data_IF_210600036198
#
_entry.id   IF_210600036198
#
_cell.length_a   1.000
_cell.length_b   1.000
_cell.length_c   1.000
_cell.angle_alpha   90.00
_cell.angle_beta   90.00
_cell.angle_gamma   90.00
#
_symmetry.space_group_name_H-M   'P 1'
#
loop_
_entity.id
_entity.type
_entity.pdbx_description
1 polymer ?
#
# COMPACT_ATOMS: atom_id res chain seq x y z
N UNK A 1 -35.28 22.54 1.91
CA UNK A 1 -33.99 21.43 2.15
C UNK A 1 -34.39 20.49 2.03
N UNK A 2 -35.62 19.59 2.31
CA UNK A 2 -35.86 18.29 2.20
C UNK A 2 -35.60 18.21 0.53
N UNK A 3 -36.13 19.12 -0.24
CA UNK A 3 -35.75 18.59 -2.02
C UNK A 3 -34.15 18.34 -2.25
N UNK A 4 -33.86 19.65 -1.74
CA UNK A 4 -32.49 19.36 -1.66
C UNK A 4 -31.41 18.27 -1.96
N UNK A 5 -31.83 17.75 -0.26
CA UNK A 5 -31.47 15.93 -0.22
C UNK A 5 -31.63 15.11 -1.25
N UNK A 6 -32.90 14.86 -1.74
CA UNK A 6 -33.71 14.54 -2.65
C UNK A 6 -32.79 14.67 -4.05
N UNK A 7 -32.67 15.65 -4.51
CA UNK A 7 -32.00 16.04 -5.54
C UNK A 7 -30.17 15.01 -5.65
N UNK A 8 -29.59 15.62 -4.22
CA UNK A 8 -28.00 14.90 -4.00
C UNK A 8 -28.15 13.16 -4.54
N UNK A 9 -29.36 12.74 -3.27
CA UNK A 9 -29.56 11.12 -2.96
C UNK A 9 -29.45 10.53 -4.78
N UNK A 10 -30.19 11.09 -5.42
CA UNK A 10 -30.54 10.95 -7.22
C UNK A 10 -29.38 11.34 -8.01
N UNK A 11 -28.66 11.93 -7.85
CA UNK A 11 -27.75 12.23 -8.43
C UNK A 11 -26.61 11.03 -8.49
N UNK A 12 -26.48 10.93 -6.73
CA UNK A 12 -25.24 9.93 -5.85
C UNK A 12 -25.64 8.36 -6.32
N UNK A 13 -26.92 8.74 -6.47
CA UNK A 13 -27.51 7.18 -7.36
C UNK A 13 -28.06 7.21 -8.73
N UNK A 14 -27.90 7.71 -9.68
CA UNK A 14 -28.04 8.23 -10.85
C UNK A 14 -27.50 7.30 -11.54
N UNK A 15 -27.39 6.53 -13.11
CA UNK A 15 -26.32 5.74 -13.40
C UNK A 15 -25.15 6.41 -13.74
N UNK A 16 -25.34 7.21 -14.85
CA UNK A 16 -24.23 8.26 -15.59
C UNK A 16 -23.84 9.09 -14.24
N UNK A 17 -24.21 9.28 -13.22
CA UNK A 17 -23.81 10.16 -12.19
C UNK A 17 -22.18 10.18 -12.31
N UNK A 18 -21.69 11.14 -12.20
CA UNK A 18 -20.21 11.52 -12.08
C UNK A 18 -19.88 11.04 -10.69
N UNK A 19 -20.91 11.53 -9.29
CA UNK A 19 -20.28 10.23 -8.24
C UNK A 19 -20.42 8.90 -8.27
N UNK A 20 -21.09 8.12 -8.82
CA UNK A 20 -20.95 6.95 -8.97
C UNK A 20 -19.90 6.43 -9.65
N UNK A 21 -19.18 6.87 -10.79
CA UNK A 21 -18.14 6.51 -12.11
C UNK A 21 -16.90 7.08 -10.87
N UNK A 22 -16.90 7.91 -9.94
CA UNK A 22 -15.50 8.32 -9.46
C UNK A 22 -15.84 7.27 -7.92
N UNK A 23 -16.89 6.82 -7.06
CA UNK A 23 -16.72 5.76 -6.22
C UNK A 23 -16.57 4.72 -6.87
N UNK A 24 -16.36 3.76 -8.32
CA UNK A 24 -16.32 3.09 -9.33
C UNK A 24 -14.90 3.06 -9.26
N UNK A 25 -14.13 4.27 -9.97
CA UNK A 25 -12.85 4.21 -9.81
C UNK A 25 -11.88 4.09 -8.51
N UNK A 26 -12.53 5.13 -7.73
CA UNK A 26 -11.11 5.40 -6.98
C UNK A 26 -10.62 4.09 -5.91
N UNK A 27 -11.11 2.98 -5.80
CA UNK A 27 -10.33 1.22 -5.36
C UNK A 27 -9.89 1.10 -5.99
N UNK A 28 -8.93 1.32 -7.47
CA UNK A 28 -8.13 1.15 -8.59
C UNK A 28 -6.95 2.61 -8.29
N UNK A 29 -7.45 3.56 -7.91
CA UNK A 29 -6.97 4.98 -8.07
C UNK A 29 -6.24 4.30 -6.34
N UNK A 30 -6.95 4.35 -5.59
CA UNK A 30 -6.10 3.99 -3.81
C UNK A 30 -5.11 2.64 -3.83
N UNK A 31 -5.27 1.90 -4.76
CA UNK A 31 -4.44 0.54 -4.94
C UNK A 31 -3.52 0.49 -5.41
N UNK A 32 -3.23 1.71 -6.68
CA UNK A 32 -2.34 1.66 -6.94
C UNK A 32 -1.46 2.92 -6.35
N UNK A 33 -1.81 3.82 -5.84
CA UNK A 33 -1.05 4.77 -4.77
C UNK A 33 -0.34 4.18 -3.78
N UNK A 34 -1.12 2.82 -3.00
CA UNK A 34 -0.31 1.77 -2.49
C UNK A 34 0.52 0.91 -2.46
N UNK A 35 0.10 0.72 -3.53
CA UNK A 35 0.97 -0.39 -4.54
C UNK A 35 2.42 0.87 -5.22
N UNK A 36 2.21 2.05 -5.63
CA UNK A 36 3.28 2.78 -5.89
C UNK A 36 4.10 3.32 -4.74
N UNK A 37 3.77 3.17 -4.01
CA UNK A 37 4.35 3.80 -2.33
C UNK A 37 5.01 2.90 -1.67
N UNK A 38 4.27 1.48 -2.04
CA UNK A 38 5.17 0.35 -1.37
C UNK A 38 6.53 -0.04 -2.41
N UNK A 39 6.67 -0.13 -3.54
CA UNK A 39 7.55 0.30 -4.21
C UNK A 39 8.67 1.00 -4.59
N UNK A 40 8.31 1.97 -4.38
CA UNK A 40 8.72 3.31 -3.90
C UNK A 40 9.72 2.71 -2.68
N UNK A 41 9.27 2.81 -1.51
CA UNK A 41 9.89 2.21 -0.36
C UNK A 41 10.72 1.40 -0.48
N UNK A 42 10.56 -0.12 -1.29
CA UNK A 42 11.33 -0.57 -1.30
C UNK A 42 13.05 0.02 -2.09
N UNK A 43 12.70 0.70 -3.52
CA UNK A 43 13.60 1.39 -4.35
C UNK A 43 14.37 2.50 -3.16
N UNK A 44 14.06 2.99 -2.32
CA UNK A 44 14.27 3.85 -1.37
C UNK A 44 15.04 3.21 -0.28
N UNK A 45 14.72 1.87 0.06
CA UNK A 45 15.73 1.41 1.12
C UNK A 45 17.09 0.76 0.30
N UNK A 46 16.58 0.60 -0.99
CA UNK A 46 17.81 0.03 -1.71
C UNK A 46 19.47 0.22 -1.78
N UNK A 47 18.98 1.94 -1.84
CA UNK A 47 20.03 2.68 -2.04
C UNK A 47 20.77 2.54 -0.88
N UNK A 48 20.70 2.24 0.53
CA UNK A 48 21.43 2.07 1.26
C UNK A 48 21.69 0.19 1.59
N UNK A 49 21.82 0.13 0.52
CA UNK A 49 22.64 -1.20 0.13
C UNK A 49 23.66 -1.74 -0.96
N UNK A 50 24.81 -2.26 -0.70
CA UNK A 50 25.16 -2.69 -1.36
C UNK A 50 24.65 -3.18 -3.08
N UNK A 51 24.95 -2.85 -4.27
CA UNK A 51 26.26 -2.07 -4.73
C UNK A 51 26.28 -0.55 -4.63
N UNK A 52 25.33 -0.09 -4.30
CA UNK A 52 24.71 1.59 -4.33
C UNK A 52 25.16 2.52 -3.20
N UNK A 53 25.87 1.58 -2.62
CA UNK A 53 26.85 2.61 -1.57
C UNK A 53 28.25 2.72 -2.12
N UNK A 54 29.04 3.69 -1.89
CA UNK A 54 30.14 3.30 -2.26
C UNK A 54 31.01 2.51 -1.32
N UNK A 55 31.56 1.60 -2.69
CA UNK A 55 32.45 0.58 -1.52
C UNK A 55 33.78 1.19 -1.67
N UNK A 56 34.28 1.66 -0.41
CA UNK A 56 35.94 1.72 -0.18
C UNK A 56 36.15 0.05 -0.52
N UNK A 57 37.43 -0.05 -1.04
CA UNK A 57 38.52 -1.64 -1.03
C UNK A 57 38.35 -2.10 0.52
N UNK A 58 37.77 -3.11 0.39
CA UNK A 58 38.34 -4.53 1.72
C UNK A 58 39.39 -3.81 2.71
N UNK A 59 40.69 -3.55 2.44
CA UNK A 59 41.57 -3.18 3.19
C UNK A 59 41.21 -1.90 3.32
N UNK A 60 40.87 -0.77 2.85
CA UNK A 60 41.02 0.61 3.39
C UNK A 60 40.39 0.78 4.72
N UNK A 61 40.96 1.95 5.42
CA UNK A 61 40.10 2.21 6.71
C UNK A 61 38.53 3.08 6.61
N UNK A 62 38.57 3.57 5.20
CA UNK A 62 37.54 3.96 4.31
C UNK A 62 36.18 2.74 4.68
N UNK A 63 36.68 1.43 4.76
CA UNK A 63 35.48 0.43 4.27
C UNK A 63 34.61 0.46 5.79
N UNK A 64 35.54 0.84 7.04
CA UNK A 64 34.95 0.77 8.35
C UNK A 64 34.29 2.52 8.29
N UNK A 65 34.48 3.31 7.39
CA UNK A 65 33.90 4.56 7.47
C UNK A 65 32.45 4.86 6.83
N UNK A 66 32.07 4.25 5.75
CA UNK A 66 31.00 3.85 5.20
C UNK A 66 29.92 3.41 5.57
N UNK A 67 29.50 3.62 6.54
CA UNK A 67 28.45 2.85 7.57
C UNK A 67 26.93 3.70 6.77
N UNK A 68 26.16 3.39 6.61
CA UNK A 68 24.98 3.76 6.17
C UNK A 68 23.83 3.75 7.55
N UNK A 69 24.14 3.05 8.44
CA UNK A 69 23.16 2.55 9.55
C UNK A 69 22.33 3.90 10.24
N UNK A 70 23.32 4.72 10.39
CA UNK A 70 22.88 5.82 11.47
C UNK A 70 22.02 6.78 10.11
N UNK A 71 22.41 6.90 8.96
CA UNK A 71 21.21 7.75 8.08
C UNK A 71 20.40 6.48 7.90
N UNK A 72 19.92 5.25 7.76
CA UNK A 72 18.52 4.63 7.29
C UNK A 72 18.40 4.81 9.04
N UNK A 73 18.38 4.75 10.13
CA UNK A 73 17.87 4.95 11.16
C UNK A 73 17.02 6.19 11.37
N UNK A 74 17.98 7.50 10.93
CA UNK A 74 17.45 8.75 11.16
C UNK A 74 16.18 8.86 9.80
N UNK A 75 16.29 8.30 8.47
CA UNK A 75 15.35 7.98 7.69
C UNK A 75 14.23 7.50 8.05
N UNK A 76 14.25 6.03 8.73
CA UNK A 76 13.40 5.21 9.09
C UNK A 76 12.82 6.05 10.25
N UNK A 77 13.10 6.64 10.97
CA UNK A 77 12.53 7.45 12.46
C UNK A 77 11.77 8.89 11.74
N UNK A 78 12.09 9.74 10.47
CA UNK A 78 11.37 10.61 10.16
C UNK A 78 10.19 10.06 8.90
N UNK A 79 10.89 9.45 8.27
CA UNK A 79 10.07 8.71 6.94
C UNK A 79 8.35 8.05 7.48
N UNK A 80 9.22 6.72 8.36
CA UNK A 80 7.83 5.76 8.68
C UNK A 80 6.93 6.62 9.89
N UNK A 81 7.22 7.84 10.77
CA UNK A 81 6.35 8.70 11.31
C UNK A 81 5.19 9.45 10.81
N UNK A 82 5.85 10.08 9.64
CA UNK A 82 5.06 10.71 8.36
C UNK A 82 4.33 9.68 7.64
N UNK A 83 4.84 9.00 6.96
CA UNK A 83 4.05 8.38 5.83
C UNK A 83 2.77 7.20 6.78
N UNK A 84 3.34 6.56 7.25
CA UNK A 84 2.38 5.67 7.74
C UNK A 84 1.09 5.82 8.54
N UNK A 85 0.85 7.01 8.86
CA UNK A 85 -0.82 7.78 9.44
C UNK A 85 -1.33 8.16 7.60
N UNK A 86 -1.05 8.43 6.89
CA UNK A 86 -1.44 8.78 5.52
C UNK A 86 -1.66 7.11 4.91
N UNK A 87 -0.84 6.64 4.70
CA UNK A 87 -1.26 5.10 4.33
C UNK A 87 -2.11 4.17 5.41
N UNK A 88 -2.35 4.53 6.45
CA UNK A 88 -3.39 3.64 7.07
C UNK A 88 -4.75 4.53 6.73
N UNK A 89 -4.45 5.80 6.55
CA UNK A 89 -6.35 6.40 6.12
C UNK A 89 -6.44 6.35 4.56
N UNK A 90 -5.61 6.06 3.57
CA UNK A 90 -5.81 5.60 2.33
C UNK A 90 -6.15 4.19 2.55
N UNK A 91 -5.69 2.82 3.06
CA UNK A 91 -6.25 1.94 3.28
C UNK A 91 -7.46 1.66 3.68
N UNK A 92 -7.99 2.56 5.12
CA UNK A 92 -9.56 2.90 5.56
C UNK A 92 -10.48 3.26 4.12
N UNK A 93 -9.89 4.42 3.79
CA UNK A 93 -10.50 4.68 2.76
C UNK A 93 -10.99 3.58 1.39
N UNK A 94 -9.95 3.09 0.69
CA UNK A 94 -9.52 1.67 -0.16
C UNK A 94 -11.12 0.80 0.50
N UNK A 95 -10.94 0.10 1.92
CA UNK A 95 -11.82 -0.37 2.57
C UNK A 95 -13.47 0.03 2.43
N UNK A 96 -13.29 1.41 2.66
CA UNK A 96 -14.35 1.88 2.62
C UNK A 96 -15.22 1.89 1.23
N UNK A 97 -14.59 2.35 0.44
CA UNK A 97 -15.21 2.07 -0.80
C UNK A 97 -15.29 1.04 -1.71
N UNK A 98 -14.74 -0.33 -1.19
CA UNK A 98 -14.72 -1.38 -1.95
C UNK A 98 -15.92 -1.52 -1.18
N UNK A 99 -16.08 -1.41 -0.17
CA UNK A 99 -17.53 -2.07 0.76
C UNK A 99 -18.92 -1.12 0.10
N UNK A 100 -18.40 0.48 -0.26
CA UNK A 100 -19.84 1.26 -1.09
C UNK A 100 -19.77 0.33 -2.34
N UNK A 101 -18.95 0.11 -3.53
CA UNK A 101 -19.17 -0.70 -4.21
C UNK A 101 -19.75 -1.95 -4.45
N UNK A 102 -19.95 -3.04 -3.33
CA UNK A 102 -20.35 -4.17 -3.16
C UNK A 102 -21.78 -3.98 -2.88
N UNK A 103 -22.50 -2.38 -2.03
CA UNK A 103 -23.84 -2.65 -2.09
C UNK A 103 -24.68 -1.22 -2.21
N UNK A 104 -23.75 -0.45 -3.24
CA UNK A 104 -24.55 0.50 -4.12
C UNK A 104 -24.79 0.18 -4.86
N UNK A 105 -25.91 0.16 -5.85
CA UNK A 105 -26.68 -0.31 -6.74
C UNK A 105 -26.14 -1.33 -7.46
N UNK A 106 -26.26 -2.49 -6.80
CA UNK A 106 -25.68 -4.10 -6.57
C UNK A 106 -26.45 -4.32 -8.28
N UNK A 107 -27.79 -3.69 -8.56
CA UNK A 107 -28.26 -3.98 -9.98
C UNK A 107 -27.71 -3.55 -10.77
N UNK A 108 -26.60 -2.88 -10.77
CA UNK A 108 -25.50 -1.96 -11.79
C UNK A 108 -24.61 -3.16 -12.44
N UNK A 109 -24.43 -4.27 -11.60
CA UNK A 109 -23.09 -5.23 -11.65
C UNK A 109 -24.13 -6.33 -12.96
N UNK A 110 -25.47 -5.80 -13.39
CA UNK A 110 -25.82 -6.93 -14.28
C UNK A 110 -25.89 -8.83 -13.34
N UNK A 111 -25.56 -9.76 -15.07
CA UNK A 111 -25.08 -10.77 -15.09
C UNK A 111 -23.36 -10.45 -14.65
N UNK A 112 -22.65 -9.52 -14.60
CA UNK A 112 -21.39 -9.19 -14.26
C UNK A 112 -20.74 -9.63 -13.05
N UNK A 113 -19.53 -10.63 -13.22
CA UNK A 113 -19.15 -10.46 -12.21
C UNK A 113 -17.90 -9.38 -11.04
N UNK A 114 -18.65 -8.33 -10.96
CA UNK A 114 -18.18 -7.03 -10.95
C UNK A 114 -18.42 -6.93 -9.36
N UNK A 115 -19.29 -7.24 -8.43
CA UNK A 115 -19.76 -7.10 -6.76
C UNK A 115 -19.02 -8.64 -6.59
N UNK A 116 -18.78 -9.43 -7.01
CA UNK A 116 -17.51 -10.63 -6.58
C UNK A 116 -15.82 -9.89 -6.39
N UNK A 117 -15.67 -9.40 -7.83
CA UNK A 117 -14.44 -8.73 -7.79
C UNK A 117 -14.14 -7.38 -7.01
N UNK A 118 -15.19 -6.76 -6.42
CA UNK A 118 -15.15 -6.01 -5.40
C UNK A 118 -14.99 -6.77 -4.20
N UNK A 119 -15.77 -7.80 -3.88
CA UNK A 119 -16.02 -8.50 -2.69
C UNK A 119 -14.23 -9.17 -2.82
N UNK A 120 -13.57 -9.56 -3.69
CA UNK A 120 -12.23 -10.12 -3.56
C UNK A 120 -11.44 -9.20 -3.21
N UNK A 121 -11.04 -8.40 -3.77
CA UNK A 121 -10.43 -7.00 -3.65
C UNK A 121 -10.68 -6.32 -2.17
N UNK A 122 -11.47 -6.74 -1.28
CA UNK A 122 -11.85 -6.11 -0.15
C UNK A 122 -11.27 -7.27 0.82
N UNK A 123 -11.48 -8.66 0.42
CA UNK A 123 -11.04 -9.58 0.88
C UNK A 123 -9.01 -9.46 0.69
N UNK A 124 -8.66 -9.28 -0.15
CA UNK A 124 -7.05 -8.95 0.21
C UNK A 124 -6.65 -8.12 0.38
N UNK A 125 -7.54 -6.99 0.45
CA UNK A 125 -7.00 -6.04 1.35
C UNK A 125 -6.42 -6.31 2.97
N UNK A 126 -6.56 -7.01 3.13
CA UNK A 126 -6.57 -7.94 4.63
C UNK A 126 -5.65 -8.96 3.91
N UNK A 127 -5.24 -9.10 3.74
CA UNK A 127 -4.17 -10.15 3.00
C UNK A 127 -2.90 -9.69 3.32
N UNK A 128 -2.43 -8.72 3.93
CA UNK A 128 -1.15 -8.59 4.39
C UNK A 128 -1.25 -8.67 5.84
N UNK A 129 -2.01 -8.51 6.65
CA UNK A 129 -2.39 -9.03 8.35
C UNK A 129 -2.07 -9.53 8.84
N UNK A 130 -1.14 -11.23 7.87
CA UNK A 130 -0.01 -12.22 8.51
C UNK A 130 1.35 -11.67 8.99
N UNK A 131 1.48 -10.58 7.52
CA UNK A 131 2.93 -9.87 7.67
C UNK A 131 3.26 -9.12 8.47
N UNK A 132 2.19 -8.09 8.64
CA UNK A 132 2.07 -6.95 9.65
C UNK A 132 2.42 -7.27 10.65
N UNK A 133 2.75 -7.78 11.67
CA UNK A 133 3.31 -8.16 13.02
C UNK A 133 4.79 -8.13 12.69
N UNK A 134 5.37 -8.95 11.75
CA UNK A 134 6.70 -9.09 11.22
C UNK A 134 7.33 -8.05 10.81
N UNK A 135 7.17 -7.53 10.02
CA UNK A 135 7.13 -5.78 9.59
C UNK A 135 7.20 -5.26 10.63
N UNK A 136 6.55 -4.90 11.39
CA UNK A 136 6.88 -3.82 12.66
C UNK A 136 7.70 -4.33 13.47
N UNK A 137 7.96 -5.55 14.00
CA UNK A 137 8.81 -5.73 15.12
C UNK A 137 10.38 -5.54 14.21
N UNK A 138 10.21 -5.89 12.92
CA UNK A 138 11.70 -5.58 12.26
C UNK A 138 11.95 -3.83 12.57
N UNK A 139 11.04 -2.79 12.09
CA UNK A 139 11.24 -1.48 11.45
C UNK A 139 11.01 -1.30 13.13
N UNK A 140 10.40 -1.63 14.30
CA UNK A 140 10.76 -0.97 15.85
C UNK A 140 12.24 -1.50 16.09
N UNK A 141 12.60 -2.98 15.89
CA UNK A 141 14.16 -2.92 15.93
C UNK A 141 14.96 -1.78 15.54
N UNK A 142 14.62 -1.43 13.82
CA UNK A 142 15.36 -0.54 13.08
C UNK A 142 15.84 0.51 13.45
N UNK A 143 14.61 1.21 14.29
CA UNK A 143 14.41 2.49 14.55
C UNK A 143 14.79 2.58 16.20
N UNK A 144 15.17 1.39 17.16
CA UNK A 144 15.65 1.66 18.15
C UNK A 144 16.87 1.92 18.64
N UNK A 145 17.00 2.61 19.76
CA UNK A 145 18.83 3.11 19.91
C UNK A 145 19.60 2.28 20.66
N UNK A 146 19.07 1.27 20.86
CA UNK A 146 19.78 0.19 21.03
C UNK A 146 20.52 -1.13 20.37
N UNK A 147 19.54 -0.76 18.61
CA UNK A 147 20.18 -1.60 17.55
C UNK A 147 21.66 -1.23 17.30
N UNK A 148 22.38 -2.30 17.23
CA UNK A 148 24.05 -1.90 17.09
C UNK A 148 23.42 -1.72 15.49
N UNK A 149 24.67 -1.07 14.61
CA UNK A 149 24.74 -0.81 13.56
C UNK A 149 25.26 -1.64 12.53
N UNK A 150 25.99 -2.73 13.11
CA UNK A 150 26.12 -3.95 12.42
C UNK A 150 24.61 -4.91 12.21
N UNK A 151 23.79 -4.76 13.33
CA UNK A 151 22.53 -5.50 13.40
C UNK A 151 21.41 -5.48 12.28
N UNK A 152 21.76 -4.01 11.78
CA UNK A 152 20.63 -3.09 11.10
C UNK A 152 20.86 -3.94 9.35
N UNK A 153 22.10 -4.05 9.07
CA UNK A 153 21.88 -4.80 7.93
C UNK A 153 20.96 -6.00 7.87
N UNK A 154 21.53 -7.05 8.45
CA UNK A 154 20.55 -7.87 8.77
C UNK A 154 19.14 -8.05 9.12
N UNK A 155 18.63 -6.71 10.14
CA UNK A 155 17.29 -6.93 10.18
C UNK A 155 16.84 -5.95 8.42
N UNK A 156 17.12 -5.04 7.55
CA UNK A 156 17.14 -5.14 6.64
C UNK A 156 16.86 -5.62 5.76
N UNK A 157 17.98 -6.39 5.38
CA UNK A 157 17.44 -8.36 4.46
C UNK A 157 15.94 -8.57 4.95
N UNK A 158 15.92 -8.99 6.36
CA UNK A 158 15.03 -9.43 7.00
C UNK A 158 13.42 -8.96 6.57
N UNK A 159 13.50 -7.49 6.49
CA UNK A 159 12.82 -6.60 5.95
C UNK A 159 12.20 -6.57 4.71
N UNK A 160 13.10 -6.20 4.07
CA UNK A 160 13.23 -6.66 2.59
C UNK A 160 12.48 -8.15 1.86
N UNK A 161 12.50 -9.53 2.58
CA UNK A 161 12.43 -10.18 2.34
C UNK A 161 10.69 -10.68 2.12
N UNK A 162 10.39 -10.01 3.73
CA UNK A 162 8.89 -9.82 4.18
C UNK A 162 8.29 -8.90 2.94
N UNK A 163 8.64 -7.70 2.44
CA UNK A 163 8.58 -6.48 1.96
C UNK A 163 8.30 -7.07 0.29
N UNK A 164 9.33 -8.29 -0.04
CA UNK A 164 9.28 -8.88 -1.77
C UNK A 164 7.68 -9.68 -1.39
N UNK A 165 7.58 -10.38 -0.17
CA UNK A 165 6.43 -11.43 -0.45
C UNK A 165 4.99 -10.48 -0.25
N UNK A 166 5.04 -9.48 0.52
CA UNK A 166 4.07 -8.54 0.53
C UNK A 166 4.19 -7.82 -0.67
N UNK A 167 5.07 -7.34 -1.90
CA UNK A 167 4.73 -6.51 -2.92
C UNK A 167 4.03 -7.54 -3.84
N UNK A 168 4.55 -8.68 -3.92
CA UNK A 168 4.09 -10.13 -4.97
C UNK A 168 3.07 -10.66 -4.48
N UNK A 169 3.01 -11.08 -3.22
CA UNK A 169 1.61 -12.04 -2.70
C UNK A 169 0.51 -11.43 -2.21
N UNK A 170 0.61 -9.92 -1.56
CA UNK A 170 -0.30 -9.22 -1.84
C UNK A 170 -0.92 -7.94 -1.87
N UNK A 171 -0.36 -6.77 -2.45
CA UNK A 171 -0.21 -5.36 -2.93
C UNK A 171 -0.32 -5.66 -4.41
N UNK A 172 0.66 -6.37 -5.42
CA UNK A 172 0.02 -6.39 -7.08
C UNK A 172 -0.89 -7.58 -6.93
N UNK A 173 -1.32 -8.72 -6.31
CA UNK A 173 -2.57 -9.19 -7.21
C UNK A 173 -3.88 -8.33 -6.38
N UNK A 174 -3.77 -7.46 -5.34
CA UNK A 174 -5.07 -6.77 -5.16
C UNK A 174 -5.10 -5.66 -6.04
N UNK A 175 -3.66 -5.07 -6.17
CA UNK A 175 -3.90 -4.00 -7.35
C UNK A 175 -4.72 -4.86 -8.57
N UNK A 176 -4.50 -6.09 -9.24
CA UNK A 176 -4.75 -6.68 -10.60
C UNK A 176 -6.15 -7.01 -10.52
N UNK A 177 -6.73 -7.33 -9.07
CA UNK A 177 -7.96 -7.78 -8.73
C UNK A 177 -9.07 -6.08 -8.76
N UNK A 178 -8.53 -4.94 -8.51
CA UNK A 178 -8.97 -3.85 -8.40
C UNK A 178 -9.32 -3.71 -9.77
N UNK A 179 -8.04 -3.70 -11.01
CA UNK A 179 -8.50 -3.54 -11.96
C UNK A 179 -9.83 -3.85 -12.60
N UNK A 180 -9.48 -6.02 -12.53
CA UNK A 180 -10.39 -6.43 -12.87
C UNK A 180 -11.78 -5.93 -12.32
N UNK A 181 -11.69 -5.47 -11.15
CA UNK A 181 -13.13 -5.07 -10.97
C UNK A 181 -13.59 -3.96 -11.98
N UNK A 182 -13.00 -2.98 -11.73
CA UNK A 182 -13.68 -1.65 -12.24
C UNK A 182 -13.81 -1.94 -13.97
N UNK A 183 -12.65 -2.87 -14.72
CA UNK A 183 -13.33 -3.50 -16.27
C UNK A 183 -14.49 -3.94 -16.38
N UNK A 184 -14.75 -5.15 -15.34
CA UNK A 184 -15.91 -6.07 -15.24
C UNK A 184 -17.34 -4.91 -14.81
N UNK A 185 -17.02 -3.81 -14.60
CA UNK A 185 -18.15 -2.68 -14.12
C UNK A 185 -17.98 -1.44 -15.46
N UNK A 186 -17.66 -1.41 -15.80
CA UNK A 186 -17.19 -0.74 -17.04
C UNK A 186 -17.34 -1.18 -18.40
N UNK A 187 -18.06 -2.27 -18.29
CA UNK A 187 -18.27 -3.18 -19.32
C UNK A 187 -20.00 -3.03 -19.75
N UNK A 188 -20.20 -2.58 -18.97
CA UNK A 188 -22.06 -3.01 -18.63
C UNK A 188 -22.73 -1.64 -18.91
#
# INVERSE_FOLDING_TARGET
MESYNRFAVAEVLSKDGVVLKVLRLLPVILTTVLFMNRVAQFYAITTFMPPHMPHAPASSTASKRINAAPVLKIWLRTSVARVFPGVLAVVMLLRLTLLLNIFVRPSDFGFGYGRITYGLSFILSFAHLPLAPKMLRIENRMKSPQTGDDEIVGLLQGWFKINNIRIWAVDFPLWLVSIAAIVNTIRL
#
